data_IF_454405325671
#
_entry.id   IF_454405325671
#
_cell.length_a   1.000
_cell.length_b   1.000
_cell.length_c   1.000
_cell.angle_alpha   90.00
_cell.angle_beta   90.00
_cell.angle_gamma   90.00
#
_symmetry.space_group_name_H-M   'P 1'
#
loop_
_entity.id
_entity.type
_entity.pdbx_description
1 polymer ?
#
# COMPACT_ATOMS: atom_id res chain seq x y z
N UNK A 1 20.11 -1.10 -7.63
CA UNK A 1 20.49 -2.20 -6.58
C UNK A 1 20.74 -1.23 -5.58
N UNK A 2 20.47 -0.33 -4.78
CA UNK A 2 21.23 0.39 -3.82
C UNK A 2 20.29 0.40 -2.54
N UNK A 3 19.78 -0.42 -2.43
CA UNK A 3 18.87 -0.92 -0.55
C UNK A 3 19.10 -2.18 0.07
N UNK A 4 20.08 -2.79 -0.11
CA UNK A 4 20.71 -3.52 0.94
C UNK A 4 20.75 -2.90 2.69
N UNK A 5 20.98 -1.77 2.66
CA UNK A 5 21.17 -1.21 3.82
C UNK A 5 19.78 -1.04 4.87
N UNK A 6 18.91 -0.25 4.05
CA UNK A 6 17.83 -0.41 4.83
C UNK A 6 16.55 -1.53 5.23
N UNK A 7 16.83 -2.21 4.12
CA UNK A 7 16.48 -3.70 4.17
C UNK A 7 16.93 -4.49 5.60
N UNK A 8 18.45 -5.15 5.45
CA UNK A 8 18.97 -5.38 6.40
C UNK A 8 18.25 -4.48 8.08
N UNK A 9 18.45 -3.37 8.18
CA UNK A 9 18.25 -2.69 9.22
C UNK A 9 17.06 -3.04 9.79
N UNK A 10 16.28 -2.87 8.78
CA UNK A 10 14.73 -3.14 9.23
C UNK A 10 14.82 -4.43 9.34
N UNK A 11 15.39 -5.48 8.70
CA UNK A 11 14.85 -6.71 9.35
C UNK A 11 16.12 -7.07 10.40
N UNK A 12 16.71 -6.67 11.03
CA UNK A 12 17.65 -6.62 12.32
C UNK A 12 16.98 -5.91 13.14
N UNK A 13 16.16 -5.12 13.30
CA UNK A 13 15.52 -4.06 14.05
C UNK A 13 14.06 -5.00 14.33
N UNK A 14 13.59 -5.49 13.32
CA UNK A 14 11.83 -6.65 13.48
C UNK A 14 12.70 -7.97 14.33
N UNK A 15 13.67 -8.82 13.95
CA UNK A 15 14.20 -9.64 14.49
C UNK A 15 14.52 -9.85 16.03
N UNK A 16 15.23 -7.90 16.43
CA UNK A 16 15.18 -7.63 17.88
C UNK A 16 14.12 -7.63 18.81
N UNK A 17 13.17 -7.19 17.84
CA UNK A 17 11.99 -6.23 18.99
C UNK A 17 10.65 -6.77 18.92
N UNK A 18 10.63 -7.86 17.69
CA UNK A 18 9.39 -8.03 17.32
C UNK A 18 9.00 -9.56 18.01
N UNK A 19 8.12 -10.43 18.81
CA UNK A 19 8.01 -11.58 18.91
C UNK A 19 8.16 -12.80 17.79
N UNK A 20 7.20 -12.00 17.65
CA UNK A 20 6.56 -13.18 16.10
C UNK A 20 8.23 -13.18 15.32
N UNK A 21 9.01 -12.36 15.21
CA UNK A 21 9.63 -13.03 14.17
C UNK A 21 10.83 -13.49 14.43
N UNK A 22 10.84 -13.21 15.85
CA UNK A 22 12.13 -13.60 17.02
C UNK A 22 11.88 -14.98 17.07
N UNK A 23 10.85 -15.60 17.44
CA UNK A 23 10.52 -16.86 17.81
C UNK A 23 10.52 -17.77 16.41
N UNK A 24 10.12 -17.13 15.38
CA UNK A 24 10.19 -18.11 13.75
C UNK A 24 11.97 -17.92 13.44
N UNK A 25 12.54 -17.30 13.75
CA UNK A 25 13.33 -17.38 13.59
C UNK A 25 14.65 -18.55 14.07
N UNK A 26 14.20 -18.49 15.78
CA UNK A 26 14.60 -19.40 16.57
C UNK A 26 14.70 -20.67 16.46
N UNK A 27 13.28 -21.02 16.09
CA UNK A 27 12.02 -22.14 15.55
C UNK A 27 12.84 -22.86 14.28
N UNK A 28 13.07 -22.19 13.05
CA UNK A 28 13.28 -22.50 11.80
C UNK A 28 14.84 -22.19 10.96
N UNK A 29 15.56 -21.41 12.08
CA UNK A 29 16.73 -20.71 11.74
C UNK A 29 16.30 -19.74 10.27
N UNK A 30 15.60 -19.60 10.04
CA UNK A 30 15.02 -18.51 8.50
C UNK A 30 13.55 -17.36 8.99
N UNK A 31 13.36 -16.98 8.30
CA UNK A 31 11.88 -16.04 8.12
C UNK A 31 11.35 -16.70 7.45
N UNK A 32 10.82 -17.50 7.17
CA UNK A 32 9.67 -17.79 5.50
C UNK A 32 8.64 -16.48 5.67
N UNK A 33 8.05 -16.47 4.18
CA UNK A 33 6.56 -15.40 4.00
C UNK A 33 5.89 -15.14 4.83
N UNK A 34 5.67 -14.08 5.42
CA UNK A 34 4.37 -13.54 6.01
C UNK A 34 2.95 -13.46 5.05
N UNK A 35 2.37 -14.24 5.02
CA UNK A 35 0.92 -14.30 4.93
C UNK A 35 -0.09 -13.50 5.30
N UNK A 36 -1.01 -13.10 4.40
CA UNK A 36 -2.48 -12.00 4.92
C UNK A 36 -3.00 -12.43 6.27
N UNK A 37 -2.99 -13.78 6.39
CA UNK A 37 -3.90 -14.49 7.03
C UNK A 37 -3.10 -15.13 8.52
N UNK A 38 -1.49 -14.96 8.26
CA UNK A 38 -0.79 -15.01 9.89
C UNK A 38 -0.75 -13.91 10.58
N UNK A 39 -0.78 -12.93 9.71
CA UNK A 39 -0.71 -11.66 9.45
C UNK A 39 -1.80 -10.69 10.42
N UNK A 40 -2.83 -11.15 10.69
CA UNK A 40 -4.16 -10.83 10.63
C UNK A 40 -4.18 -11.51 12.24
N UNK A 41 -4.23 -12.90 12.08
CA UNK A 41 -4.32 -14.15 13.02
C UNK A 41 -3.32 -13.47 14.54
N UNK A 42 -2.05 -13.03 14.13
CA UNK A 42 -1.03 -12.91 14.77
C UNK A 42 -0.57 -11.33 14.82
N UNK A 43 -1.37 -10.31 14.80
CA UNK A 43 -1.34 -8.75 14.09
C UNK A 43 -0.89 -8.51 15.21
N UNK A 44 -0.77 -8.76 17.15
CA UNK A 44 -0.54 -7.88 18.19
C UNK A 44 0.99 -8.57 18.67
N UNK A 45 1.61 -9.27 18.22
CA UNK A 45 2.70 -10.37 17.86
C UNK A 45 3.55 -9.28 16.89
N UNK A 46 3.28 -9.06 15.81
CA UNK A 46 3.83 -8.11 14.80
C UNK A 46 4.36 -6.74 15.13
N UNK A 47 4.11 -6.37 17.13
CA UNK A 47 4.28 -5.30 17.34
C UNK A 47 5.19 -5.16 18.08
N UNK A 48 6.69 -3.89 17.55
CA UNK A 48 7.84 -4.07 18.91
C UNK A 48 7.19 -3.78 19.82
N UNK A 49 8.07 -4.71 20.92
CA UNK A 49 7.93 -4.82 22.18
C UNK A 49 8.65 -3.30 22.70
N UNK A 50 9.52 -2.98 22.09
CA UNK A 50 10.26 -1.57 22.81
C UNK A 50 9.17 -0.07 22.42
N UNK A 51 7.90 -0.85 21.91
CA UNK A 51 7.17 0.37 21.49
C UNK A 51 5.95 0.89 22.42
N UNK A 52 6.21 1.88 23.48
CA UNK A 52 5.22 2.24 24.54
C UNK A 52 3.51 2.15 23.60
N UNK A 53 2.84 0.88 23.57
CA UNK A 53 1.58 1.08 23.65
C UNK A 53 0.72 2.22 24.72
N UNK A 54 0.91 3.54 24.07
CA UNK A 54 0.21 4.33 24.40
C UNK A 54 -1.13 4.33 23.58
N UNK A 55 -2.50 4.02 23.94
CA UNK A 55 -3.64 3.74 23.43
C UNK A 55 -4.03 4.98 22.60
N UNK A 56 -4.11 5.91 23.14
CA UNK A 56 -4.17 7.41 22.79
C UNK A 56 -3.15 7.83 21.37
N UNK A 57 -2.03 6.72 21.36
CA UNK A 57 -1.28 6.75 20.01
C UNK A 57 -1.38 5.66 19.04
N UNK A 58 -2.59 5.16 19.50
CA UNK A 58 -3.22 4.04 18.23
C UNK A 58 -2.34 3.17 17.62
N UNK A 59 -3.25 1.80 17.71
CA UNK A 59 -3.00 0.75 16.75
C UNK A 59 -3.07 0.58 15.78
N UNK A 60 -3.52 1.49 15.04
CA UNK A 60 -3.92 2.01 13.87
C UNK A 60 -2.92 1.92 12.83
N UNK A 61 -2.63 2.84 11.63
CA UNK A 61 -1.49 2.97 11.07
C UNK A 61 -1.94 4.81 11.33
N UNK A 62 -0.55 5.52 11.44
CA UNK A 62 -0.47 6.84 11.67
C UNK A 62 -1.84 7.61 10.37
N UNK A 63 -2.39 8.40 10.56
CA UNK A 63 -2.59 9.61 9.00
C UNK A 63 -1.58 9.61 8.54
N UNK A 64 -0.66 10.48 8.88
CA UNK A 64 0.58 11.07 7.98
C UNK A 64 1.52 10.13 7.36
N UNK A 65 1.65 8.75 7.67
CA UNK A 65 2.51 7.71 7.06
C UNK A 65 1.52 7.52 5.67
N UNK A 66 0.37 6.82 6.41
CA UNK A 66 -0.89 6.75 5.34
C UNK A 66 -1.00 7.49 4.16
N UNK A 67 -0.72 8.52 4.49
CA UNK A 67 -0.82 9.70 3.25
C UNK A 67 0.12 10.13 2.47
N UNK A 68 1.50 9.84 3.11
CA UNK A 68 2.37 9.40 2.90
C UNK A 68 2.71 8.71 1.51
N UNK A 69 2.45 7.10 1.75
CA UNK A 69 2.02 6.21 0.61
C UNK A 69 1.24 6.60 -0.06
N UNK A 70 -0.23 7.29 0.12
CA UNK A 70 -1.07 6.95 -0.82
C UNK A 70 -0.48 8.56 -1.80
N UNK A 71 0.36 9.76 -1.52
CA UNK A 71 0.55 10.77 -2.28
C UNK A 71 1.99 10.14 -2.98
N UNK A 72 2.72 9.54 -2.27
CA UNK A 72 3.76 8.33 -3.33
C UNK A 72 3.27 7.77 -4.21
N UNK A 73 2.09 7.25 -4.11
CA UNK A 73 1.91 6.02 -5.46
C UNK A 73 1.42 6.94 -6.21
N UNK A 74 0.29 8.13 -6.14
CA UNK A 74 -0.38 8.79 -7.29
C UNK A 74 0.88 9.52 -7.41
N UNK A 75 1.80 10.08 -7.36
CA UNK A 75 2.97 10.61 -8.11
C UNK A 75 3.27 10.03 -8.92
N UNK A 76 3.79 8.59 -8.23
CA UNK A 76 4.16 7.58 -9.48
C UNK A 76 3.20 7.41 -10.66
N UNK A 77 1.92 7.16 -10.25
CA UNK A 77 0.79 7.02 -11.31
C UNK A 77 1.04 8.25 -12.19
N UNK A 78 1.51 9.26 -11.80
CA UNK A 78 1.50 10.52 -12.82
C UNK A 78 0.23 11.59 -12.39
N UNK A 79 -0.45 11.50 -11.22
CA UNK A 79 -1.57 12.29 -11.16
C UNK A 79 -0.64 13.14 -9.75
N UNK A 80 -1.08 14.37 -10.05
CA UNK A 80 -0.55 15.68 -9.66
C UNK A 80 -1.69 16.04 -8.57
N UNK A 81 -0.92 15.82 -6.88
CA UNK A 81 -2.13 16.55 -5.93
C UNK A 81 -1.84 17.63 -5.33
N UNK A 82 -0.89 18.76 -5.79
CA UNK A 82 -0.82 20.10 -5.39
C UNK A 82 -2.07 20.80 -6.09
N UNK A 83 -2.48 21.35 -5.00
CA UNK A 83 -3.81 22.41 -5.21
C UNK A 83 -5.44 21.47 -5.67
N UNK A 84 -4.87 20.22 -5.24
CA UNK A 84 -6.52 19.37 -5.33
C UNK A 84 -6.63 18.82 -4.07
N UNK A 85 -8.18 18.22 -3.95
CA UNK A 85 -8.55 17.74 -2.86
C UNK A 85 -8.12 16.19 -2.75
N UNK A 86 -8.07 15.18 -1.74
CA UNK A 86 -8.01 13.89 -2.28
C UNK A 86 -8.81 13.24 -1.41
N UNK A 87 -9.90 12.73 -1.93
CA UNK A 87 -10.75 11.77 -1.32
C UNK A 87 -10.45 10.40 -1.66
N UNK A 88 -10.06 9.26 -0.55
CA UNK A 88 -10.10 7.86 -0.32
C UNK A 88 -11.43 7.44 -0.31
N UNK A 89 -11.62 6.61 -0.95
CA UNK A 89 -12.98 5.16 -0.76
C UNK A 89 -12.51 4.57 0.00
N UNK A 90 -13.41 4.54 1.45
CA UNK A 90 -13.52 3.36 2.49
C UNK A 90 -14.06 3.41 3.58
N UNK A 91 -14.02 1.70 3.86
CA UNK A 91 -14.88 1.80 4.69
C UNK A 91 -15.47 2.57 6.23
N UNK A 92 -14.11 3.16 6.46
CA UNK A 92 -13.67 3.62 7.83
C UNK A 92 -13.50 5.36 7.61
N UNK A 93 -14.43 5.82 8.34
CA UNK A 93 -14.20 7.69 8.64
C UNK A 93 -12.63 8.02 9.24
N UNK A 94 -12.36 9.02 8.31
CA UNK A 94 -11.04 9.60 9.22
C UNK A 94 -11.43 10.96 9.13
N UNK A 95 -10.71 11.69 9.94
CA UNK A 95 -10.37 13.29 9.93
C UNK A 95 -9.70 13.90 8.70
N UNK A 96 -10.31 14.79 7.93
CA UNK A 96 -9.06 15.30 6.78
C UNK A 96 -8.05 15.70 7.28
N UNK A 97 -6.96 15.24 6.52
CA UNK A 97 -5.86 15.58 6.92
C UNK A 97 -5.16 16.75 5.57
N UNK A 98 -4.65 18.04 6.45
CA UNK A 98 -3.99 18.48 5.57
C UNK A 98 -2.33 18.74 5.40
N UNK A 99 -1.85 18.24 4.27
CA UNK A 99 -0.31 17.81 4.55
C UNK A 99 0.00 18.11 2.90
N UNK A 100 1.16 18.32 2.52
CA UNK A 100 1.69 18.51 1.29
C UNK A 100 1.00 19.28 0.27
N UNK A 101 0.37 20.57 0.79
CA UNK A 101 -0.05 21.70 0.08
C UNK A 101 -1.75 21.32 -0.54
N UNK A 102 -1.72 19.63 0.18
CA UNK A 102 -3.51 19.16 -0.43
C UNK A 102 -4.18 19.03 0.86
N UNK A 103 -5.46 18.57 1.20
CA UNK A 103 -6.29 18.34 1.69
C UNK A 103 -7.12 16.88 1.30
N UNK A 104 -6.37 16.14 2.39
CA UNK A 104 -6.68 14.64 2.39
C UNK A 104 -8.34 14.30 2.96
N UNK A 105 -8.59 13.41 2.39
CA UNK A 105 -10.21 13.43 2.84
C UNK A 105 -10.59 11.77 2.44
N UNK A 106 -11.98 11.18 3.08
CA UNK A 106 -12.33 9.71 3.16
C UNK A 106 -13.91 9.95 2.19
N UNK A 107 -13.78 9.34 1.52
CA UNK A 107 -15.64 9.28 1.39
C UNK A 107 -15.70 7.71 1.61
N UNK A 108 -16.84 7.48 2.10
CA UNK A 108 -17.36 6.31 2.83
C UNK A 108 -17.46 5.72 1.52
N UNK A 109 -17.46 4.35 1.64
CA UNK A 109 -17.93 3.50 0.62
C UNK A 109 -19.50 2.52 0.68
N UNK A 110 -20.24 2.13 -0.32
CA UNK A 110 -21.43 1.82 0.23
C UNK A 110 -21.93 0.73 1.21
N UNK A 111 -20.39 0.15 1.77
CA UNK A 111 -20.43 -1.22 3.01
C UNK A 111 -19.64 -0.40 4.41
N UNK A 112 -19.85 0.84 4.59
CA UNK A 112 -19.64 1.53 5.16
C UNK A 112 -20.30 1.25 6.45
N UNK A 113 -20.09 0.54 7.58
CA UNK A 113 -21.34 0.81 8.84
C UNK A 113 -21.25 2.17 8.98
N UNK A 114 -22.50 2.77 9.30
CA UNK A 114 -22.76 3.67 9.78
C UNK A 114 -24.28 3.68 10.39
N UNK A 115 -24.31 4.77 11.23
CA UNK A 115 -25.37 4.80 12.69
C UNK A 115 -26.77 5.23 11.71
N UNK A 116 -27.04 5.10 10.21
CA UNK A 116 -28.06 5.66 9.24
C UNK A 116 -27.53 5.20 7.88
N UNK A 117 -28.63 4.94 7.08
CA UNK A 117 -28.07 4.85 5.77
C UNK A 117 -27.59 5.32 4.80
N UNK A 118 -26.43 4.61 4.37
CA UNK A 118 -24.68 5.11 3.90
C UNK A 118 -25.21 5.68 2.58
N UNK A 119 -25.60 7.89 2.89
CA UNK A 119 -25.86 8.23 1.58
C UNK A 119 -24.51 8.11 1.06
N UNK A 120 -25.41 7.99 -0.28
CA UNK A 120 -24.00 8.37 -1.45
C UNK A 120 -23.16 9.25 -1.48
N UNK A 121 -22.05 9.11 -1.31
CA UNK A 121 -21.19 10.38 -0.61
C UNK A 121 -21.01 11.30 -2.17
N UNK A 122 -21.90 12.55 -1.61
CA UNK A 122 -21.94 13.55 -2.75
C UNK A 122 -20.52 14.14 -2.90
N UNK A 123 -20.67 14.00 -4.40
CA UNK A 123 -19.09 14.13 -5.30
C UNK A 123 -18.34 15.70 -4.27
N UNK A 124 -17.10 15.89 -4.79
CA UNK A 124 -16.60 17.13 -4.29
C UNK A 124 -17.08 18.30 -5.47
N UNK A 125 -16.78 18.86 -4.37
CA UNK A 125 -17.76 20.62 -5.04
C UNK A 125 -16.30 21.19 -5.94
N UNK A 126 -15.43 21.00 -6.62
CA UNK A 126 -14.20 21.28 -7.29
C UNK A 126 -13.06 20.10 -7.96
N UNK A 127 -12.16 20.44 -7.95
CA UNK A 127 -11.22 19.91 -8.97
C UNK A 127 -10.50 18.58 -8.19
N UNK A 128 -11.08 17.90 -8.09
CA UNK A 128 -10.25 16.40 -7.25
C UNK A 128 -10.02 15.13 -7.73
N UNK A 129 -9.12 14.36 -6.78
CA UNK A 129 -8.94 13.12 -7.47
C UNK A 129 -9.44 11.97 -6.30
N UNK A 130 -10.01 11.42 -6.91
CA UNK A 130 -10.72 10.21 -6.14
C UNK A 130 -10.25 9.12 -6.35
N UNK A 131 -9.30 8.05 -5.19
CA UNK A 131 -9.10 6.69 -5.35
C UNK A 131 -9.82 5.61 -4.40
N UNK A 132 -10.40 4.88 -5.76
CA UNK A 132 -11.16 3.75 -4.60
C UNK A 132 -11.06 2.66 -5.56
N UNK A 133 -11.58 1.48 -5.50
CA UNK A 133 -11.74 0.55 -6.01
C UNK A 133 -12.71 0.20 -6.88
N UNK A 134 -12.22 -0.45 -8.51
CA UNK A 134 -12.95 0.05 -9.63
C UNK A 134 -14.70 -0.70 -9.37
N UNK A 135 -15.22 -0.01 -10.23
CA UNK A 135 -16.83 0.58 -9.82
C UNK A 135 -17.48 1.43 -8.94
N UNK A 136 -16.30 1.72 -8.25
CA UNK A 136 -17.05 3.09 -6.76
C UNK A 136 -17.63 3.97 -7.67
N UNK A 137 -17.12 4.64 -8.76
CA UNK A 137 -18.03 6.00 -9.76
C UNK A 137 -18.83 5.17 -10.68
N UNK A 138 -19.50 4.50 -10.63
CA UNK A 138 -20.42 4.17 -11.89
C UNK A 138 -21.69 4.83 -11.13
N UNK A 139 -21.38 6.12 -12.28
CA UNK A 139 -22.32 7.37 -12.35
C UNK A 139 -22.14 8.31 -13.19
N UNK A 140 -22.24 9.48 -13.48
CA UNK A 140 -22.28 10.89 -13.89
C UNK A 140 -21.18 11.55 -13.13
N UNK A 141 -20.02 11.59 -13.62
CA UNK A 141 -19.51 12.74 -12.60
C UNK A 141 -19.13 14.27 -12.88
N UNK A 142 -19.31 14.95 -11.85
CA UNK A 142 -19.05 16.61 -11.73
C UNK A 142 -17.47 16.53 -12.84
N UNK A 143 -17.36 17.91 -13.18
CA UNK A 143 -16.41 18.13 -14.23
C UNK A 143 -15.14 18.29 -13.15
N UNK A 144 -13.77 18.24 -13.45
CA UNK A 144 -12.86 18.44 -13.19
C UNK A 144 -12.23 17.04 -11.63
N UNK A 145 -12.96 15.89 -12.19
CA UNK A 145 -13.27 15.15 -10.68
C UNK A 145 -12.33 14.30 -11.54
N UNK A 146 -11.07 13.29 -11.23
CA UNK A 146 -10.36 12.63 -12.05
C UNK A 146 -10.44 11.17 -10.83
N UNK A 147 -10.83 10.28 -11.22
CA UNK A 147 -10.35 8.73 -11.00
C UNK A 147 -9.56 8.01 -10.71
N UNK A 148 -8.43 7.35 -9.78
CA UNK A 148 -7.61 6.59 -9.66
C UNK A 148 -8.18 5.21 -8.99
N UNK A 149 -8.05 4.65 -10.05
CA UNK A 149 -8.53 3.28 -9.45
C UNK A 149 -7.58 2.32 -8.49
N UNK A 150 -7.27 1.53 -7.40
CA UNK A 150 -6.75 0.89 -6.43
C UNK A 150 -7.20 -0.76 -7.56
N UNK A 151 -5.87 -1.42 -7.16
CA UNK A 151 -6.21 -2.70 -7.30
C UNK A 151 -4.53 -3.50 -6.22
N UNK A 152 -4.85 -4.85 -6.32
CA UNK A 152 -3.78 -5.49 -5.11
C UNK A 152 -3.42 -6.34 -5.89
N UNK A 153 -2.14 -7.28 -5.98
CA UNK A 153 -1.79 -8.21 -7.16
C UNK A 153 -1.93 -9.04 -7.34
N UNK A 154 -2.74 -9.82 -6.37
CA UNK A 154 -3.77 -10.76 -6.95
C UNK A 154 -4.73 -10.48 -7.92
N UNK A 155 -5.10 -9.37 -8.27
CA UNK A 155 -5.81 -9.07 -9.43
C UNK A 155 -5.40 -8.46 -10.47
N UNK A 156 -3.99 -8.05 -10.38
CA UNK A 156 -3.11 -7.57 -11.35
C UNK A 156 -2.49 -8.87 -12.05
N UNK A 157 -2.35 -9.96 -11.26
CA UNK A 157 -1.79 -11.66 -11.39
C UNK A 157 -3.06 -11.71 -12.85
N UNK A 158 -4.26 -11.53 -12.72
CA UNK A 158 -4.94 -12.09 -13.70
C UNK A 158 -5.56 -11.24 -14.65
N UNK A 159 -4.99 -10.03 -14.45
CA UNK A 159 -5.41 -8.75 -16.22
C UNK A 159 -4.61 -7.46 -15.43
N UNK A 160 -4.31 -7.07 -16.39
CA UNK A 160 -2.97 -5.78 -16.58
C UNK A 160 -3.95 -4.77 -16.13
N UNK A 161 -3.26 -4.02 -14.60
CA UNK A 161 -3.98 -3.16 -13.84
C UNK A 161 -3.94 -2.04 -15.21
N UNK A 162 -4.29 -0.70 -15.41
CA UNK A 162 -4.33 0.58 -15.77
C UNK A 162 -3.04 1.07 -15.84
N UNK A 163 -2.84 2.16 -16.67
CA UNK A 163 -1.89 2.89 -16.23
C UNK A 163 -2.37 4.35 -15.52
N UNK A 164 -1.69 4.73 -14.77
CA UNK A 164 -2.56 5.58 -14.05
C UNK A 164 -2.97 5.46 -12.43
N UNK A 165 -3.41 3.42 -12.19
CA UNK A 165 -3.72 3.23 -11.13
C UNK A 165 -2.92 2.73 -10.02
N UNK A 166 -3.02 2.62 -9.06
CA UNK A 166 -2.57 2.48 -7.54
C UNK A 166 -2.41 1.52 -6.96
N UNK A 167 -1.49 0.68 -6.42
CA UNK A 167 -1.20 -0.74 -6.08
C UNK A 167 -1.97 -0.11 -4.58
N UNK A 168 -2.81 -1.26 -3.90
CA UNK A 168 -3.25 -1.51 -2.86
C UNK A 168 -3.45 -2.32 -2.36
N UNK A 169 -2.80 -3.09 -1.44
CA UNK A 169 -2.97 -4.23 -0.37
C UNK A 169 -3.81 -3.78 1.15
N UNK A 170 -5.51 -4.19 1.10
CA UNK A 170 -5.95 -3.83 2.33
C UNK A 170 -5.06 -3.49 3.77
N UNK A 171 -4.02 -4.70 3.78
CA UNK A 171 -3.53 -4.70 5.03
C UNK A 171 -1.98 -4.09 4.99
N UNK A 172 -1.50 -4.09 4.44
CA UNK A 172 0.11 -3.65 3.97
C UNK A 172 -0.13 -1.98 3.48
N UNK A 173 -0.74 -1.55 2.61
CA UNK A 173 -1.20 -0.14 2.53
C UNK A 173 -1.04 0.16 1.06
N UNK A 174 -0.90 1.36 0.55
CA UNK A 174 -0.43 1.96 -0.87
C UNK A 174 1.10 1.17 -0.89
N UNK A 175 1.54 0.67 -2.04
CA UNK A 175 2.53 0.18 -2.03
C UNK A 175 3.22 0.69 -3.63
N UNK A 176 2.70 1.34 -4.47
CA UNK A 176 3.53 1.91 -5.68
C UNK A 176 2.01 2.32 -6.40
N UNK A 177 2.50 1.87 -8.09
CA UNK A 177 1.35 2.52 -8.94
C UNK A 177 1.95 1.73 -10.34
N UNK A 178 1.13 1.83 -11.35
CA UNK A 178 1.67 2.00 -12.61
C UNK A 178 1.95 2.77 -13.10
N UNK A 179 2.94 3.43 -13.86
CA UNK A 179 3.32 4.66 -14.16
C UNK A 179 2.59 4.89 -15.50
N UNK A 180 2.14 6.35 -15.52
CA UNK A 180 1.22 6.39 -16.69
C UNK A 180 1.96 6.48 -17.92
N UNK A 181 3.61 6.83 -17.78
CA UNK A 181 4.68 6.84 -18.99
C UNK A 181 5.24 6.44 -19.61
N UNK A 182 5.11 5.01 -18.43
CA UNK A 182 5.89 3.62 -18.67
C UNK A 182 5.17 2.10 -18.47
N UNK A 183 4.39 2.41 -18.37
CA UNK A 183 2.60 1.78 -17.98
C UNK A 183 3.19 0.23 -17.38
N UNK A 184 4.60 0.38 -16.51
CA UNK A 184 5.43 -0.99 -15.53
C UNK A 184 4.47 -0.30 -14.40
N UNK A 185 4.38 -1.13 -13.46
CA UNK A 185 4.27 -1.27 -12.00
C UNK A 185 5.37 -1.17 -11.28
N UNK A 186 5.38 0.21 -10.65
CA UNK A 186 6.80 0.56 -10.10
C UNK A 186 6.36 0.82 -8.83
N UNK A 187 7.45 0.25 -7.66
CA UNK A 187 7.29 0.35 -6.18
C UNK A 187 7.92 1.78 -5.43
N UNK A 188 7.11 1.77 -4.21
CA UNK A 188 7.47 3.05 -3.66
C UNK A 188 8.67 2.57 -3.18
N UNK A 189 9.86 2.64 -3.35
CA UNK A 189 11.25 2.51 -3.00
C UNK A 189 11.63 3.13 -1.78
N UNK A 190 10.89 3.81 -1.30
CA UNK A 190 11.04 4.92 -0.22
C UNK A 190 10.62 4.46 0.70
N UNK A 191 9.84 3.84 0.58
CA UNK A 191 8.92 2.68 1.96
C UNK A 191 8.92 1.07 1.95
N UNK A 192 9.08 0.84 0.52
CA UNK A 192 9.40 -0.52 0.35
C UNK A 192 10.30 -0.99 -0.53
N UNK A 193 10.37 -2.39 0.31
CA UNK A 193 11.88 -3.09 -0.36
C UNK A 193 10.93 -4.39 -0.73
N UNK A 194 11.16 -4.92 -2.11
CA UNK A 194 10.68 -6.24 -2.78
C UNK A 194 12.07 -7.22 -3.29
N UNK A 195 11.95 -8.26 -3.13
CA UNK A 195 13.02 -9.47 -3.56
C UNK A 195 12.23 -10.43 -3.80
N UNK A 196 12.65 -11.46 -4.38
CA UNK A 196 12.33 -13.12 -4.18
C UNK A 196 12.69 -13.50 -2.96
N UNK A 197 11.92 -14.71 -2.73
CA UNK A 197 11.80 -15.70 -1.77
C UNK A 197 10.86 -16.47 -1.82
N UNK A 198 11.31 -17.79 -1.64
CA UNK A 198 10.57 -19.21 -1.83
C UNK A 198 10.04 -19.05 -2.85
N UNK A 199 10.22 -18.92 -4.42
CA UNK A 199 9.54 -18.81 -5.35
C UNK A 199 8.43 -17.63 -5.39
N UNK A 200 8.50 -16.84 -5.02
CA UNK A 200 7.64 -15.47 -4.94
C UNK A 200 7.94 -14.66 -4.90
N UNK A 201 7.34 -12.91 -4.89
CA UNK A 201 7.81 -11.87 -4.50
C UNK A 201 7.66 -11.16 -2.73
N UNK A 202 8.66 -10.93 -2.26
CA UNK A 202 8.15 -10.56 -0.81
C UNK A 202 8.45 -9.33 -0.81
N UNK A 203 7.88 -8.44 0.55
CA UNK A 203 7.79 -7.48 0.54
C UNK A 203 8.43 -6.83 1.79
N UNK A 204 8.85 -5.90 2.59
CA UNK A 204 9.69 -5.30 3.79
C UNK A 204 9.17 -4.33 3.39
N UNK A 205 8.09 -3.43 4.51
CA UNK A 205 7.66 -2.34 4.70
C UNK A 205 8.89 -0.83 5.64
N UNK A 206 9.93 -0.68 4.95
CA UNK A 206 10.97 -0.21 5.34
C UNK A 206 11.20 0.96 6.70
N UNK A 207 9.44 1.71 6.24
CA UNK A 207 8.94 3.07 7.22
C UNK A 207 8.32 2.92 7.95
N UNK A 208 7.39 1.70 8.13
CA UNK A 208 6.17 1.41 9.16
C UNK A 208 6.58 0.73 10.26
N UNK A 209 6.13 1.74 11.54
CA UNK A 209 6.61 1.11 12.26
C UNK A 209 5.94 0.39 13.37
N UNK A 210 4.71 0.39 12.84
CA UNK A 210 3.80 -0.50 13.92
C UNK A 210 2.51 -0.68 12.43
N UNK A 211 1.79 -1.88 12.78
CA UNK A 211 3.09 -3.65 12.80
C UNK A 211 4.18 -3.48 11.63
N UNK A 212 4.97 -4.00 12.00
CA UNK A 212 6.36 -4.69 11.75
C UNK A 212 6.17 -5.65 10.59
N UNK A 213 6.33 -5.17 9.10
CA UNK A 213 6.36 -6.43 7.92
C UNK A 213 7.38 -6.38 7.98
N UNK A 214 8.08 -7.35 7.26
CA UNK A 214 9.17 -8.14 7.20
C UNK A 214 8.79 -9.81 6.23
N UNK A 215 9.17 -10.03 5.00
CA UNK A 215 8.85 -10.78 4.16
C UNK A 215 7.75 -10.78 3.78
N UNK A 216 6.53 -9.79 3.89
CA UNK A 216 5.37 -10.06 3.87
C UNK A 216 4.69 -10.40 1.92
N UNK A 217 4.10 -11.56 1.82
CA UNK A 217 3.59 -11.50 0.81
C UNK A 217 2.65 -11.34 0.21
N UNK A 218 2.12 -10.46 -0.18
CA UNK A 218 1.35 -10.00 -0.91
C UNK A 218 0.16 -11.06 -1.77
N UNK A 219 -1.04 -10.94 -2.14
CA UNK A 219 -1.69 -12.01 -2.62
C UNK A 219 -1.29 -11.89 -3.95
N UNK A 220 -1.29 -13.41 -4.83
CA UNK A 220 -0.67 -13.30 -5.99
C UNK A 220 0.68 -13.16 -6.31
N UNK A 221 1.45 -12.88 -5.04
CA UNK A 221 2.98 -12.29 -5.23
C UNK A 221 3.90 -13.06 -5.81
N UNK A 222 3.64 -14.59 -5.82
CA UNK A 222 3.81 -15.87 -6.61
C UNK A 222 4.13 -15.55 -8.36
N UNK A 223 3.41 -14.69 -9.05
CA UNK A 223 3.01 -14.21 -10.53
C UNK A 223 3.79 -13.33 -10.85
N UNK A 224 5.21 -12.56 -9.78
CA UNK A 224 5.49 -11.32 -9.69
C UNK A 224 7.12 -11.54 -9.43
N UNK A 225 7.95 -11.09 -10.09
CA UNK A 225 9.43 -11.08 -10.06
C UNK A 225 9.67 -9.03 -9.80
N UNK A 226 10.52 -8.89 -8.61
CA UNK A 226 11.32 -7.96 -8.57
C UNK A 226 12.53 -7.65 -10.00
N UNK A 227 12.29 -6.61 -10.63
CA UNK A 227 13.08 -5.98 -12.55
C UNK A 227 13.36 -5.07 -12.12
N UNK A 228 14.06 -4.46 -12.95
CA UNK A 228 14.72 -2.68 -13.31
C UNK A 228 13.10 -2.20 -14.47
N UNK A 229 12.41 -0.98 -14.12
CA UNK A 229 12.05 -0.92 -15.61
C UNK A 229 12.87 0.05 -16.85
N UNK A 230 13.10 -0.41 -18.02
CA UNK A 230 13.71 -0.06 -19.19
C UNK A 230 13.53 0.95 -19.07
N UNK A 231 12.69 2.10 -19.11
CA UNK A 231 12.64 3.37 -19.21
C UNK A 231 12.58 4.33 -18.18
N UNK A 232 13.33 3.71 -16.92
CA UNK A 232 13.42 4.72 -15.42
C UNK A 232 14.58 4.19 -14.90
N UNK A 233 14.76 2.73 -15.14
CA UNK A 233 15.71 2.44 -14.28
C UNK A 233 15.50 2.19 -12.78
N UNK A 234 14.34 2.09 -12.14
CA UNK A 234 13.78 1.82 -10.85
C UNK A 234 13.18 0.56 -10.79
N UNK A 235 12.83 0.43 -9.86
CA UNK A 235 12.49 -1.18 -9.38
C UNK A 235 11.04 -1.04 -10.01
N UNK A 236 10.91 -2.37 -10.35
CA UNK A 236 9.43 -2.52 -10.80
C UNK A 236 8.90 -4.06 -10.56
N UNK A 237 7.80 -4.34 -10.50
CA UNK A 237 7.25 -5.96 -10.28
C UNK A 237 7.04 -6.16 -11.83
N UNK A 238 7.49 -7.21 -12.29
CA UNK A 238 6.49 -7.63 -13.55
C UNK A 238 6.09 -9.45 -13.66
N UNK A 239 5.29 -9.76 -14.15
CA UNK A 239 4.43 -11.09 -14.26
C UNK A 239 5.55 -12.18 -14.68
N UNK A 240 5.68 -13.18 -13.94
CA UNK A 240 6.85 -14.08 -14.22
C UNK A 240 5.76 -15.10 -14.98
N UNK A 241 6.50 -14.93 -16.72
CA UNK A 241 5.91 -16.18 -17.56
C UNK A 241 5.23 -15.40 -18.53
N UNK A 242 5.24 -14.21 -18.87
CA UNK A 242 5.23 -13.94 -20.41
C UNK A 242 6.07 -13.44 -20.90
N UNK A 243 6.57 -14.27 -22.01
CA UNK A 243 7.33 -13.79 -22.75
C UNK A 243 7.15 -12.24 -23.59
N UNK A 244 7.77 -11.67 -23.82
CA UNK A 244 7.98 -10.26 -24.50
C UNK A 244 6.79 -10.68 -26.43
#
# INVERSE_FOLDING_TARGET
MRVAQPYERTVRRALRTVPHYRERYAATGTLPPLTRDEARLRRHLLMPLDAALLPRRDPGRPPREHVAELREALRIAGHPVRGVDVYEVTRALRDPVRAYGTTWRVLLDATAETDGPPGRPAPPGGPALVVGDPGWADGTRPDGVVTVARFGLAAAARARPAPGSVWFEPWLGYLGAVAADCGELHVDTGRVHTRPLDGGTVLTLLRRRRPTFVHARPEGGGAFRPERCPRHGGPVLRTAGRPR
#
